data_IF_673517168746
#
_entry.id   IF_673517168746
#
_cell.length_a   1.000
_cell.length_b   1.000
_cell.length_c   1.000
_cell.angle_alpha   90.00
_cell.angle_beta   90.00
_cell.angle_gamma   90.00
#
_symmetry.space_group_name_H-M   'P 1'
#
loop_
_entity.id
_entity.type
_entity.pdbx_description
1 polymer ?
#
# COMPACT_ATOMS: atom_id res chain seq x y z
N UNK A 1 16.79 -9.86 4.86
CA UNK A 1 15.17 -10.11 4.50
C UNK A 1 14.55 -10.78 5.54
N UNK A 2 13.97 -9.46 6.52
CA UNK A 2 12.99 -9.31 7.48
C UNK A 2 11.74 -8.47 6.57
N UNK A 3 11.91 -7.60 5.58
CA UNK A 3 11.55 -6.93 4.65
C UNK A 3 10.94 -7.43 3.74
N UNK A 4 11.81 -8.14 2.93
CA UNK A 4 11.20 -9.26 2.10
C UNK A 4 10.08 -10.32 2.54
N UNK A 5 10.28 -11.11 3.43
CA UNK A 5 9.05 -11.35 4.24
C UNK A 5 8.33 -11.14 4.65
N UNK A 6 8.11 -9.76 5.30
CA UNK A 6 7.07 -9.16 5.57
C UNK A 6 6.03 -8.93 3.97
N UNK A 7 6.86 -8.46 2.63
CA UNK A 7 5.83 -8.04 1.48
C UNK A 7 5.17 -9.30 1.59
N UNK A 8 5.83 -10.43 1.27
CA UNK A 8 5.52 -11.50 0.83
C UNK A 8 4.35 -11.92 1.84
N UNK A 9 4.16 -11.72 3.27
CA UNK A 9 2.90 -11.95 3.84
C UNK A 9 2.29 -11.41 3.68
N UNK A 10 2.23 -10.06 3.81
CA UNK A 10 1.14 -9.03 3.35
C UNK A 10 0.73 -9.08 2.34
N UNK A 11 1.35 -9.30 1.06
CA UNK A 11 0.61 -9.61 0.01
C UNK A 11 -0.22 -10.87 -0.17
N UNK A 12 0.40 -11.77 0.48
CA UNK A 12 -0.35 -13.28 0.82
C UNK A 12 -1.59 -13.20 1.42
N UNK A 13 -1.52 -12.24 2.50
CA UNK A 13 -2.67 -12.03 2.96
C UNK A 13 -3.75 -11.16 2.25
N UNK A 14 -3.30 -9.88 1.87
CA UNK A 14 -4.24 -9.33 0.57
C UNK A 14 -4.91 -10.53 -0.55
N UNK A 15 -4.06 -11.51 -1.25
CA UNK A 15 -4.71 -12.10 -1.96
C UNK A 15 -5.53 -13.46 -1.60
N UNK A 16 -5.03 -13.56 -0.31
CA UNK A 16 -6.06 -15.04 0.64
C UNK A 16 -7.21 -14.27 0.59
N UNK A 17 -7.57 -13.07 1.49
CA UNK A 17 -8.77 -12.52 1.68
C UNK A 17 -9.53 -12.41 0.60
N UNK A 18 -8.74 -11.57 -0.87
CA UNK A 18 -9.49 -11.19 -2.14
C UNK A 18 -10.00 -12.96 -2.83
N UNK A 19 -9.50 -13.72 -2.27
CA UNK A 19 -9.50 -15.30 -2.91
C UNK A 19 -11.36 -15.55 -2.04
N UNK A 20 -10.99 -15.02 -0.87
CA UNK A 20 -12.21 -16.04 -0.11
C UNK A 20 -13.13 -14.77 -0.40
N UNK A 21 -13.22 -13.48 -0.50
CA UNK A 21 -14.18 -12.40 -1.03
C UNK A 21 -14.95 -13.63 -2.59
N UNK A 22 -14.09 -13.65 -3.68
CA UNK A 22 -14.64 -14.06 -5.19
C UNK A 22 -15.33 -15.54 -4.92
N UNK A 23 -14.97 -16.37 -3.33
CA UNK A 23 -15.32 -17.23 -3.52
C UNK A 23 -16.43 -17.71 -2.53
N UNK A 24 -17.02 -16.60 -1.90
CA UNK A 24 -18.27 -16.99 -0.70
C UNK A 24 -19.17 -15.39 -1.24
N UNK A 25 -18.58 -14.23 -1.40
CA UNK A 25 -19.53 -12.89 -1.84
C UNK A 25 -20.23 -13.21 -3.38
N UNK A 26 -20.96 -13.29 -3.85
CA UNK A 26 -21.60 -13.10 -5.26
C UNK A 26 -21.13 -11.43 -5.36
N UNK A 27 -21.01 -11.00 -6.77
CA UNK A 27 -20.77 -9.73 -7.50
C UNK A 27 -21.75 -8.78 -7.00
N UNK A 28 -21.71 -8.16 -6.35
CA UNK A 28 -22.80 -6.76 -5.81
C UNK A 28 -23.23 -7.08 -4.12
N UNK A 29 -23.46 -8.93 -3.44
CA UNK A 29 -23.32 -8.83 -2.46
C UNK A 29 -22.70 -8.43 -1.24
N UNK A 30 -23.40 -8.75 0.11
CA UNK A 30 -22.72 -8.58 1.23
C UNK A 30 -22.70 -9.80 2.01
N UNK A 31 -22.16 -9.35 2.85
CA UNK A 31 -21.62 -10.56 4.39
C UNK A 31 -21.78 -8.62 5.63
N UNK A 32 -22.23 -9.61 6.29
CA UNK A 32 -21.99 -8.70 7.85
C UNK A 32 -20.71 -9.42 8.68
N UNK A 33 -20.03 -8.09 9.00
CA UNK A 33 -18.98 -8.34 9.51
C UNK A 33 -18.75 -7.64 10.64
N UNK A 34 -18.90 -6.03 11.16
CA UNK A 34 -18.93 -5.67 11.96
C UNK A 34 -20.41 -4.83 12.61
N UNK A 35 -21.51 -4.97 13.15
CA UNK A 35 -22.60 -4.32 12.96
C UNK A 35 -22.56 -3.06 12.87
N UNK A 36 -23.19 -2.28 12.04
CA UNK A 36 -23.39 -0.85 12.08
C UNK A 36 -22.08 -0.13 11.91
N UNK A 37 -20.91 -0.85 11.44
CA UNK A 37 -19.50 0.00 11.44
C UNK A 37 -19.13 -0.98 9.94
N UNK A 38 -18.81 -2.43 9.82
CA UNK A 38 -18.31 -2.39 8.40
C UNK A 38 -18.90 -3.80 7.76
N UNK A 39 -19.29 -3.98 6.31
CA UNK A 39 -19.61 -5.10 6.02
C UNK A 39 -18.64 -5.55 4.91
N UNK A 40 -18.72 -6.90 4.86
CA UNK A 40 -18.38 -7.80 3.36
C UNK A 40 -18.93 -6.91 2.44
N UNK A 41 -17.98 -7.05 1.21
CA UNK A 41 -18.79 -7.11 -0.02
C UNK A 41 -17.94 -7.32 -1.28
N UNK A 42 -18.38 -7.54 -2.31
CA UNK A 42 -17.77 -7.46 -3.18
C UNK A 42 -17.88 -6.88 -4.45
N UNK A 43 -16.52 -6.17 -5.05
CA UNK A 43 -16.89 -4.84 -5.69
C UNK A 43 -15.88 -5.05 -6.50
N UNK A 44 -16.08 -5.34 -8.03
CA UNK A 44 -14.83 -5.12 -8.63
C UNK A 44 -14.48 -3.38 -9.05
N UNK A 45 -13.33 -3.10 -8.91
CA UNK A 45 -13.00 -2.36 -8.99
C UNK A 45 -12.06 -1.73 -10.24
N UNK A 46 -12.69 -1.52 -11.64
CA UNK A 46 -11.40 -1.22 -12.99
C UNK A 46 -10.90 0.44 -12.57
N UNK A 47 -10.82 1.15 -12.18
CA UNK A 47 -10.46 2.45 -11.85
C UNK A 47 -9.45 2.75 -10.69
N UNK A 48 -8.83 3.52 -10.39
CA UNK A 48 -7.96 4.28 -9.40
C UNK A 48 -9.14 4.73 -8.12
N UNK A 49 -8.57 5.18 -7.23
CA UNK A 49 -9.28 6.01 -6.30
C UNK A 49 -10.71 6.66 -6.82
N UNK A 50 -11.88 6.47 -6.32
CA UNK A 50 -13.05 7.50 -6.79
C UNK A 50 -13.42 7.26 -8.12
N UNK A 51 -12.81 6.00 -8.81
CA UNK A 51 -12.95 5.66 -9.96
C UNK A 51 -12.43 6.87 -11.56
N UNK A 52 -11.45 7.46 -10.76
CA UNK A 52 -10.36 7.88 -11.78
C UNK A 52 -10.23 6.90 -12.53
N UNK A 53 -9.62 6.77 -14.17
CA UNK A 53 -8.53 6.13 -15.21
C UNK A 53 -9.78 5.00 -15.33
N UNK A 54 -11.46 4.86 -15.02
CA UNK A 54 -11.96 4.14 -15.43
C UNK A 54 -12.13 3.34 -16.37
N UNK A 55 -12.00 1.83 -16.92
CA UNK A 55 -11.86 1.50 -18.38
C UNK A 55 -10.15 1.34 -18.65
N UNK A 56 -9.41 1.95 -17.62
CA UNK A 56 -7.91 2.06 -18.42
C UNK A 56 -7.53 1.33 -16.98
N UNK A 57 -7.33 0.09 -17.29
CA UNK A 57 -6.63 -0.76 -15.76
C UNK A 57 -5.44 -1.20 -16.55
N UNK A 58 -5.11 -1.26 -17.77
CA UNK A 58 -3.66 -1.40 -18.18
C UNK A 58 -2.73 -0.70 -17.68
N UNK A 59 -3.01 1.09 -17.77
CA UNK A 59 -2.33 1.89 -17.49
C UNK A 59 -2.55 1.87 -16.06
N UNK A 60 -3.45 1.85 -15.32
CA UNK A 60 -3.11 1.64 -14.00
C UNK A 60 -2.15 0.55 -13.48
N UNK A 61 -2.17 -0.64 -14.04
CA UNK A 61 -0.97 -1.48 -14.05
C UNK A 61 -0.10 -1.11 -14.14
N UNK A 62 0.59 -0.60 -15.31
CA UNK A 62 1.26 0.06 -15.83
C UNK A 62 2.61 0.89 -14.47
N UNK A 63 1.30 1.74 -14.41
CA UNK A 63 1.72 2.93 -12.99
C UNK A 63 1.91 1.95 -11.96
N UNK A 64 1.50 0.96 -11.10
CA UNK A 64 1.20 -0.06 -10.47
C UNK A 64 2.56 -0.40 -10.55
N UNK A 65 3.05 -1.14 -11.59
CA UNK A 65 4.36 -1.62 -11.65
C UNK A 65 5.30 -0.71 -11.21
N UNK A 66 5.46 0.17 -12.36
CA UNK A 66 6.37 1.65 -12.34
C UNK A 66 6.69 2.19 -10.42
N UNK A 67 5.55 1.95 -10.25
CA UNK A 67 5.55 2.65 -8.46
C UNK A 67 6.12 1.45 -7.72
N UNK A 68 6.02 -0.05 -7.74
CA UNK A 68 6.50 -1.07 -7.22
C UNK A 68 7.64 -1.27 -7.47
N UNK A 69 8.35 -0.90 -8.56
CA UNK A 69 9.61 -1.08 -8.76
C UNK A 69 10.48 -0.15 -8.22
N UNK A 70 10.09 1.42 -7.83
CA UNK A 70 10.81 2.46 -7.28
C UNK A 70 10.34 2.12 -5.68
N UNK A 71 9.35 1.37 -5.13
CA UNK A 71 9.36 1.27 -3.85
C UNK A 71 10.39 0.28 -3.27
N UNK A 72 10.11 -0.94 -4.13
CA UNK A 72 10.88 -1.88 -4.06
C UNK A 72 12.92 -1.81 -3.75
N UNK A 73 13.03 -0.72 -4.34
CA UNK A 73 14.79 -0.01 -4.69
C UNK A 73 14.26 0.63 -3.96
N UNK A 74 13.46 1.33 -3.40
CA UNK A 74 13.64 2.63 -2.11
C UNK A 74 14.12 1.39 -0.83
N UNK A 75 13.24 0.42 -0.72
CA UNK A 75 13.08 -0.85 0.22
C UNK A 75 14.59 -1.33 0.64
N UNK A 76 15.19 -1.69 -0.96
CA UNK A 76 16.29 -2.80 -0.45
C UNK A 76 17.57 -1.52 -0.77
N UNK A 77 17.12 -1.03 -1.39
CA UNK A 77 18.32 0.07 -1.17
C UNK A 77 18.34 1.33 0.49
N UNK A 78 18.98 1.24 0.73
CA UNK A 78 18.42 1.76 2.64
C UNK A 78 18.30 3.13 2.37
N UNK A 79 17.18 3.97 1.49
CA UNK A 79 16.94 5.49 1.68
C UNK A 79 16.72 6.15 3.18
N UNK A 80 15.82 5.13 3.91
CA UNK A 80 16.20 5.04 5.77
C UNK A 80 16.53 3.94 6.09
N UNK A 81 17.72 4.41 6.74
CA UNK A 81 18.67 4.03 7.88
C UNK A 81 17.39 3.11 9.04
N UNK A 82 16.57 3.83 9.75
CA UNK A 82 16.07 3.41 10.74
C UNK A 82 15.27 2.65 10.30
N UNK A 83 14.87 1.97 11.08
CA UNK A 83 13.66 0.35 10.81
C UNK A 83 12.35 0.84 10.39
N UNK A 84 11.85 1.89 10.92
CA UNK A 84 11.23 2.77 11.19
C UNK A 84 10.19 2.94 10.24
N UNK A 85 10.93 3.94 9.38
CA UNK A 85 11.08 4.50 7.78
C UNK A 85 10.79 3.17 7.38
N UNK A 86 11.00 1.88 6.91
CA UNK A 86 11.95 1.05 6.24
C UNK A 86 10.52 0.40 6.34
N UNK A 87 10.19 -0.08 7.47
CA UNK A 87 8.98 -0.80 8.07
C UNK A 87 7.42 0.01 7.13
N UNK A 88 7.15 1.34 7.17
CA UNK A 88 6.20 2.38 6.35
C UNK A 88 6.25 2.14 5.14
N UNK A 89 7.90 2.06 4.36
CA UNK A 89 7.55 2.02 3.22
C UNK A 89 7.59 0.42 2.70
N UNK A 90 7.75 -0.32 3.37
CA UNK A 90 7.34 -1.85 3.26
C UNK A 90 6.13 -2.04 2.99
N UNK A 91 5.22 -1.71 4.04
CA UNK A 91 3.67 -1.58 4.07
C UNK A 91 3.10 -0.95 2.51
N UNK A 92 3.59 0.25 2.44
CA UNK A 92 3.06 0.57 1.01
C UNK A 92 3.36 -0.10 -0.07
N UNK A 93 5.04 -0.55 -0.28
CA UNK A 93 5.06 -1.52 -1.39
C UNK A 93 4.35 -3.00 -1.30
N UNK A 94 3.88 -3.38 -0.39
CA UNK A 94 3.04 -4.98 -0.11
C UNK A 94 1.53 -4.42 -0.80
N UNK A 95 0.90 -3.35 -0.45
CA UNK A 95 0.19 -3.12 -1.18
C UNK A 95 -0.06 -2.13 -2.62
N UNK A 96 1.24 -1.72 -2.91
CA UNK A 96 1.05 -1.59 -4.35
C UNK A 96 1.10 -2.87 -5.34
N UNK A 97 2.16 -4.03 -4.87
CA UNK A 97 1.96 -4.95 -5.48
C UNK A 97 0.95 -5.51 -5.09
N UNK A 98 0.04 -5.65 -3.99
CA UNK A 98 -1.01 -6.51 -4.17
C UNK A 98 -2.18 -5.88 -4.87
N UNK A 99 -2.57 -4.96 -4.93
CA UNK A 99 -3.53 -4.08 -6.37
C UNK A 99 -2.76 -4.29 -7.82
N UNK A 100 -1.41 -4.74 -7.79
CA UNK A 100 -0.90 -4.83 -9.27
C UNK A 100 -0.85 -5.92 -9.57
N UNK A 101 -0.81 -7.40 -8.60
CA UNK A 101 -1.43 -8.91 -9.10
C UNK A 101 -2.39 -8.76 -9.52
N UNK A 102 -3.63 -7.84 -8.95
CA UNK A 102 -5.08 -7.99 -9.40
C UNK A 102 -5.65 -7.56 -11.05
N UNK A 103 -4.66 -6.05 -11.03
CA UNK A 103 -4.64 -5.73 -12.30
C UNK A 103 -3.68 -6.12 -13.24
N UNK A 104 -3.26 -7.13 -12.91
CA UNK A 104 -2.43 -7.81 -14.08
C UNK A 104 -3.41 -8.84 -14.81
N UNK A 105 -3.43 -9.71 -14.08
CA UNK A 105 -4.15 -10.70 -14.07
C UNK A 105 -5.73 -11.22 -13.91
N UNK A 106 -6.54 -10.24 -13.47
CA UNK A 106 -8.05 -10.34 -13.20
C UNK A 106 -8.13 -9.16 -13.99
N UNK A 107 -7.56 -7.87 -14.06
CA UNK A 107 -8.22 -6.86 -15.08
C UNK A 107 -8.90 -5.67 -13.80
N UNK A 108 -8.94 -5.77 -12.88
CA UNK A 108 -9.83 -5.46 -11.75
C UNK A 108 -9.06 -6.00 -10.74
N UNK A 109 -9.49 -4.41 -9.38
CA UNK A 109 -8.73 -4.91 -7.66
C UNK A 109 -10.29 -5.13 -7.46
N UNK A 110 -9.92 -6.43 -6.56
CA UNK A 110 -11.41 -6.70 -5.63
C UNK A 110 -11.27 -5.72 -4.75
N UNK A 111 -12.14 -5.28 -4.52
CA UNK A 111 -12.31 -4.22 -3.15
C UNK A 111 -13.96 -5.13 -1.89
N UNK A 112 -13.43 -4.90 -0.78
CA UNK A 112 -14.79 -5.55 -0.28
C UNK A 112 -14.79 -5.29 1.44
N UNK A 113 -14.11 -4.20 1.63
CA UNK A 113 -14.67 -3.77 2.92
C UNK A 113 -14.89 -2.30 2.79
N UNK A 114 -16.77 -2.04 3.42
CA UNK A 114 -17.82 -1.37 3.02
C UNK A 114 -18.24 -0.68 4.80
N UNK A 115 -17.34 0.53 5.24
CA UNK A 115 -17.86 1.55 5.50
C UNK A 115 -19.39 1.73 5.97
N UNK A 116 -20.13 1.54 6.99
CA UNK A 116 -21.90 1.47 6.75
C UNK A 116 -22.53 2.96 7.80
N UNK A 117 -21.37 3.69 7.98
CA UNK A 117 -22.12 4.91 9.23
C UNK A 117 -21.34 6.37 8.32
N UNK A 118 -20.84 6.07 7.16
CA UNK A 118 -20.25 7.30 6.38
C UNK A 118 -20.41 6.56 4.93
N UNK A 119 -20.38 8.03 4.43
CA UNK A 119 -19.99 7.49 2.73
C UNK A 119 -18.74 6.99 2.38
N UNK A 120 -18.08 6.18 2.27
CA UNK A 120 -16.78 6.03 2.34
C UNK A 120 -16.91 5.24 0.51
N UNK A 121 -15.71 4.79 -0.17
CA UNK A 121 -15.28 4.24 -0.92
C UNK A 121 -14.53 2.72 -0.58
N UNK A 122 -15.24 1.71 -1.09
CA UNK A 122 -15.08 0.46 -0.82
C UNK A 122 -13.50 -0.01 -1.14
N UNK A 123 -12.94 -0.37 0.16
CA UNK A 123 -11.62 -1.06 -0.24
C UNK A 123 -10.96 -2.21 0.23
N UNK A 124 -9.65 -2.74 0.02
CA UNK A 124 -9.24 -3.58 0.41
C UNK A 124 -7.98 -3.37 1.28
N UNK A 125 -7.08 -4.83 1.74
CA UNK A 125 -6.76 -4.99 2.47
C UNK A 125 -5.26 -4.56 2.24
N UNK A 126 -4.57 -4.79 0.63
CA UNK A 126 -3.90 -3.56 0.26
C UNK A 126 -4.07 -2.42 0.48
N UNK A 127 -5.06 -1.30 0.22
CA UNK A 127 -5.42 -0.07 0.24
C UNK A 127 -5.01 0.24 1.92
N UNK A 128 -5.34 -1.08 2.77
CA UNK A 128 -4.96 -0.27 3.80
C UNK A 128 -3.38 -0.22 4.65
N UNK A 129 -2.71 -1.36 3.57
CA UNK A 129 -1.17 -1.07 3.76
C UNK A 129 -0.90 0.11 3.39
N UNK A 130 -1.51 0.34 1.78
CA UNK A 130 -0.86 2.12 1.42
C UNK A 130 -1.31 2.85 2.29
N UNK A 131 -2.36 3.04 2.81
CA UNK A 131 -2.57 4.15 3.55
C UNK A 131 -1.79 4.14 4.81
N UNK A 132 -1.67 3.29 5.88
CA UNK A 132 -1.30 2.85 7.04
C UNK A 132 0.16 2.95 6.63
N UNK A 133 0.71 2.63 5.96
CA UNK A 133 2.02 3.04 5.57
C UNK A 133 3.00 4.42 4.87
N UNK A 134 1.90 4.98 4.25
CA UNK A 134 1.79 5.92 3.78
C UNK A 134 1.83 7.61 4.81
N UNK A 135 0.41 7.03 5.81
CA UNK A 135 0.53 8.19 6.68
C UNK A 135 2.14 7.83 8.20
N UNK A 136 2.41 6.26 8.17
CA UNK A 136 3.09 6.35 8.78
C UNK A 136 4.38 6.91 8.37
N UNK A 137 4.66 6.87 7.40
CA UNK A 137 6.09 7.15 6.68
C UNK A 137 6.06 9.21 6.63
N UNK A 138 4.61 9.32 6.63
CA UNK A 138 4.76 11.26 6.73
C UNK A 138 5.06 11.54 8.04
N UNK A 139 4.75 10.77 9.36
CA UNK A 139 4.41 11.14 10.77
C UNK A 139 5.72 10.71 10.73
N UNK A 140 6.79 9.90 10.57
CA UNK A 140 7.99 9.22 10.76
C UNK A 140 8.86 11.03 10.08
N UNK A 141 8.84 11.23 8.78
CA UNK A 141 9.19 12.36 8.08
C UNK A 141 9.51 13.79 8.82
N UNK A 142 7.90 14.04 9.66
CA UNK A 142 7.76 15.17 9.93
C UNK A 142 7.96 15.15 11.65
N UNK A 143 8.15 14.26 12.53
CA UNK A 143 8.64 14.24 14.03
C UNK A 143 9.64 13.30 14.23
N UNK A 144 10.26 12.66 13.34
CA UNK A 144 11.36 11.41 13.98
C UNK A 144 12.59 11.65 13.14
N UNK A 145 11.94 11.96 12.29
CA UNK A 145 13.85 12.14 10.97
C UNK A 145 14.70 12.44 11.47
N UNK A 146 15.13 13.54 11.79
CA UNK A 146 15.75 14.64 12.27
C UNK A 146 16.62 14.20 13.93
N UNK A 147 15.58 13.13 14.38
CA UNK A 147 15.80 12.49 15.33
C UNK A 147 16.23 11.17 15.36
N UNK A 148 15.80 10.89 14.64
CA UNK A 148 16.36 9.06 14.45
C UNK A 148 17.56 8.78 13.62
N UNK A 149 17.63 9.33 12.23
CA UNK A 149 18.37 9.42 10.96
C UNK A 149 19.50 9.97 11.44
N UNK A 150 21.10 9.39 11.45
CA UNK A 150 21.93 10.07 12.00
C UNK A 150 22.18 11.47 10.97
N UNK A 151 23.04 12.19 11.30
CA UNK A 151 22.91 13.49 10.33
C UNK A 151 24.26 12.91 9.67
N UNK A 152 24.45 13.37 8.62
CA UNK A 152 25.86 12.99 7.98
C UNK A 152 26.00 14.34 8.29
N UNK A 153 27.54 13.92 8.74
CA UNK A 153 28.54 14.56 9.35
C UNK A 153 28.62 15.62 8.11
N UNK A 154 28.07 16.99 8.45
CA UNK A 154 29.05 17.96 7.31
C UNK A 154 30.48 18.38 7.30
N UNK A 155 30.67 17.50 6.58
CA UNK A 155 32.45 17.18 6.15
C UNK A 155 32.89 18.94 5.39
N UNK A 156 33.19 19.50 6.50
CA UNK A 156 34.47 20.68 5.97
C UNK A 156 33.83 21.27 4.91
N UNK A 157 33.43 22.26 4.97
CA UNK A 157 33.91 23.77 4.39
C UNK A 157 34.68 24.41 5.54
N UNK A 158 36.14 24.02 5.86
CA UNK A 158 36.51 24.90 6.63
C UNK A 158 38.15 24.05 6.15
N UNK A 159 38.71 24.58 5.52
CA UNK A 159 40.17 25.20 5.20
C UNK A 159 40.64 25.06 3.91
N UNK A 160 40.33 26.88 3.53
CA UNK A 160 41.27 26.77 2.35
C UNK A 160 41.43 28.29 2.36
N UNK A 161 42.01 28.39 3.60
CA UNK A 161 42.51 29.86 3.77
C UNK A 161 43.89 29.98 4.42
N UNK A 162 45.24 29.75 3.59
CA UNK A 162 46.64 30.03 3.65
C UNK A 162 46.99 30.05 2.40
#
# INVERSE_FOLDING_TARGET
MLYAALVIALVALDQLVKYLVLTHIPLGGHMDFLPHVLELTYVKNTGAAFSILNQHTWLLALISLVMSVLLAWAVFKPLFRHPLGRGCLTLVLAGAVGNLIDRAFRGFVVDMFNVLFMRFAVFNVADICVVVGGIGLALYYILLADKLEPKEASHDRAHSDH
#
